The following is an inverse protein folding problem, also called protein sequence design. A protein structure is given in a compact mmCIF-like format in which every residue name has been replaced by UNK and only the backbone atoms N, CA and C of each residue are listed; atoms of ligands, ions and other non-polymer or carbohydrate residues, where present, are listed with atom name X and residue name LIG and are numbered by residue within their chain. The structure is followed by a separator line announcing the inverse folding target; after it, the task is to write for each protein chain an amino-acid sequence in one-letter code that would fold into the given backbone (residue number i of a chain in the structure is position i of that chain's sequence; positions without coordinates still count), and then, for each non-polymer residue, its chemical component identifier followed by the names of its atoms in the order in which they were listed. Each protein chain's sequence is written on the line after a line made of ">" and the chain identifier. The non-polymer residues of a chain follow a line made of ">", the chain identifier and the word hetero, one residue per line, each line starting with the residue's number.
data_IF_633594703788
#
_entry.id   IF_633594703788
#
_cell.length_a   1.000
_cell.length_b   1.000
_cell.length_c   1.000
_cell.angle_alpha   90.00
_cell.angle_beta   90.00
_cell.angle_gamma   90.00
#
_symmetry.space_group_name_H-M   'P 1'
#
loop_
_entity.id
_entity.type
_entity.pdbx_description
1 polymer ?
#
# COMPACT_ATOMS: atom_id res chain seq x y z
N UNK A 1 13.89 15.87 -10.71
CA UNK A 1 12.57 15.39 -10.74
C UNK A 1 11.58 14.26 -11.42
N UNK A 2 12.56 13.04 -12.00
CA UNK A 2 12.62 11.76 -12.72
C UNK A 2 13.56 11.31 -11.76
N UNK A 3 15.06 11.68 -11.55
CA UNK A 3 15.92 10.95 -10.68
C UNK A 3 15.42 10.48 -9.32
N UNK A 4 13.97 10.90 -8.13
CA UNK A 4 14.03 10.89 -7.57
C UNK A 4 12.93 9.39 -7.33
N UNK A 5 11.91 9.78 -8.60
CA UNK A 5 11.42 8.62 -8.87
C UNK A 5 11.60 7.41 -8.74
N UNK A 6 12.42 6.66 -8.22
CA UNK A 6 13.56 5.56 -8.26
C UNK A 6 12.14 4.57 -8.63
N UNK A 7 12.96 3.62 -9.67
CA UNK A 7 12.00 2.27 -10.45
C UNK A 7 11.18 1.31 -9.37
N UNK A 8 10.40 1.87 -8.75
CA UNK A 8 9.35 1.24 -7.73
C UNK A 8 8.16 0.73 -8.36
N UNK A 9 8.16 -0.59 -8.78
CA UNK A 9 7.13 -1.17 -9.55
C UNK A 9 5.07 -0.77 -8.56
N UNK A 10 5.05 0.48 -9.20
CA UNK A 10 3.63 0.92 -8.81
C UNK A 10 2.31 -0.21 -9.83
N UNK A 11 1.52 -0.82 -9.12
CA UNK A 11 0.49 -1.40 -9.57
C UNK A 11 -0.69 -0.99 -9.42
N UNK A 12 -1.88 -1.07 -9.94
CA UNK A 12 -3.13 -1.19 -9.97
C UNK A 12 -3.81 -1.77 -8.77
N UNK A 13 -4.44 -1.54 -7.68
CA UNK A 13 -4.97 -2.64 -7.07
C UNK A 13 -6.79 -3.14 -8.06
N UNK A 14 -7.32 -2.59 -8.79
CA UNK A 14 -7.92 -3.79 -9.75
C UNK A 14 -7.76 -2.74 -10.87
N UNK A 15 -7.73 -3.13 -11.89
CA UNK A 15 -7.46 -2.92 -13.49
C UNK A 15 -8.60 -2.26 -13.91
N UNK A 16 -9.81 -1.55 -13.25
CA UNK A 16 -10.74 -0.72 -13.46
C UNK A 16 -10.55 0.58 -12.58
N UNK A 17 -10.09 0.13 -11.17
CA UNK A 17 -9.54 1.36 -10.52
C UNK A 17 -8.21 1.72 -10.16
N UNK A 18 -7.98 2.63 -11.14
CA UNK A 18 -6.67 3.30 -11.39
C UNK A 18 -6.12 4.27 -10.28
N UNK A 19 -7.19 4.40 -9.72
CA UNK A 19 -6.97 5.53 -7.95
C UNK A 19 -6.19 4.76 -7.08
N UNK A 20 -6.54 3.59 -7.24
CA UNK A 20 -6.07 2.82 -5.62
C UNK A 20 -4.60 2.07 -6.04
N UNK A 21 -3.17 2.95 -6.08
CA UNK A 21 -2.17 2.18 -6.31
C UNK A 21 -1.66 1.08 -5.13
N UNK A 22 -1.09 0.64 -5.58
CA UNK A 22 -0.64 -0.60 -4.60
C UNK A 22 1.33 -0.55 -4.63
N UNK A 23 2.15 -0.74 -4.05
CA UNK A 23 3.38 -1.04 -3.93
C UNK A 23 4.16 -2.26 -3.66
N UNK A 24 4.55 -3.12 -3.59
CA UNK A 24 4.83 -4.66 -3.54
C UNK A 24 6.41 -4.84 -2.98
N UNK A 25 6.77 -5.28 -1.78
CA UNK A 25 8.04 -5.64 -1.29
C UNK A 25 9.00 -4.71 -1.93
N UNK A 26 9.13 -4.29 -1.04
CA UNK A 26 10.23 -3.25 -1.53
C UNK A 26 11.40 -3.29 -0.41
N UNK A 27 12.64 -3.11 -0.49
CA UNK A 27 14.03 -3.52 0.25
C UNK A 27 13.75 -2.10 1.55
N UNK A 28 13.00 -1.76 2.67
CA UNK A 28 12.98 -1.14 3.60
C UNK A 28 14.20 -0.33 3.64
N UNK A 29 15.80 -0.53 3.47
CA UNK A 29 16.62 -0.09 3.74
C UNK A 29 16.93 0.76 2.25
N UNK A 30 16.27 0.25 1.63
CA UNK A 30 16.82 1.20 0.23
C UNK A 30 15.84 2.33 0.19
N UNK A 31 14.56 1.94 0.42
CA UNK A 31 12.94 2.88 0.05
C UNK A 31 12.74 3.55 1.66
N UNK A 32 13.64 4.14 2.19
CA UNK A 32 12.71 5.14 3.18
C UNK A 32 11.78 6.05 2.92
N UNK A 33 11.85 6.71 1.92
CA UNK A 33 11.06 7.56 1.72
C UNK A 33 10.39 7.10 -0.03
N UNK A 34 9.50 7.09 -0.29
CA UNK A 34 8.55 6.52 -1.62
C UNK A 34 7.77 8.12 -2.19
N UNK A 35 8.13 8.43 -3.62
CA UNK A 35 7.23 9.80 -3.49
C UNK A 35 6.60 8.29 -5.12
N UNK A 36 5.53 9.03 -4.86
CA UNK A 36 4.35 9.02 -5.59
C UNK A 36 4.35 10.13 -7.16
N UNK A 37 4.33 9.30 -8.52
CA UNK A 37 3.83 10.73 -9.51
C UNK A 37 2.24 10.60 -9.48
N UNK A 38 1.67 11.36 -9.14
CA UNK A 38 0.22 11.64 -9.10
C UNK A 38 -0.17 12.45 -9.73
N UNK A 39 -0.85 12.56 -10.73
CA UNK A 39 -1.61 13.10 -11.95
C UNK A 39 -3.21 13.57 -11.59
N UNK A 40 -3.08 14.86 -11.22
CA UNK A 40 -4.99 15.36 -10.92
C UNK A 40 -5.34 14.96 -12.64
N UNK A 41 -6.71 15.20 -11.98
CA UNK A 41 -7.75 15.00 -13.36
C UNK A 41 -8.13 16.72 -13.51
N UNK A 42 -8.15 16.50 -15.06
CA UNK A 42 -8.34 17.78 -15.95
C UNK A 42 -10.01 17.79 -15.84
N UNK A 43 -10.49 18.97 -15.39
CA UNK A 43 -12.24 18.99 -15.40
C UNK A 43 -12.49 19.61 -16.55
N UNK A 44 -11.84 19.66 -17.61
CA UNK A 44 -12.49 20.67 -18.98
C UNK A 44 -12.61 19.27 -19.47
N UNK A 45 -11.76 17.90 -19.34
CA UNK A 45 -12.36 17.13 -20.20
C UNK A 45 -13.38 15.69 -19.30
N UNK A 46 -12.95 15.80 -17.89
CA UNK A 46 -14.06 14.79 -16.70
C UNK A 46 -15.00 15.30 -16.19
N UNK A 47 -16.33 15.16 -16.53
CA UNK A 47 -18.04 15.69 -15.83
C UNK A 47 -18.22 15.05 -14.48
N UNK A 48 -17.30 14.49 -13.97
CA UNK A 48 -17.31 13.88 -12.71
C UNK A 48 -16.70 14.18 -11.84
N UNK A 49 -15.18 15.03 -12.12
CA UNK A 49 -14.53 15.85 -11.37
C UNK A 49 -14.93 17.20 -11.26
N UNK A 50 -14.77 17.51 -9.32
CA UNK A 50 -15.08 18.79 -9.41
C UNK A 50 -14.32 19.73 -8.53
N UNK A 51 -14.04 20.85 -8.68
CA UNK A 51 -12.85 21.95 -7.71
C UNK A 51 -13.41 21.52 -6.03
N UNK A 52 -13.16 20.67 -5.82
CA UNK A 52 -13.35 20.22 -3.93
C UNK A 52 -11.83 19.83 -3.27
N UNK A 53 -12.35 20.17 -2.15
CA UNK A 53 -11.38 18.94 -1.25
C UNK A 53 -11.42 17.55 -1.27
N UNK A 54 -10.50 16.97 -1.51
CA UNK A 54 -11.02 15.61 -1.78
C UNK A 54 -9.64 14.55 -0.69
N UNK A 55 -9.97 13.72 0.05
CA UNK A 55 -9.74 13.29 1.10
C UNK A 55 -8.28 12.05 0.20
N UNK A 56 -7.52 11.99 0.96
CA UNK A 56 -6.30 11.17 0.48
C UNK A 56 -5.54 10.30 1.57
N UNK A 57 -6.16 8.99 1.79
CA UNK A 57 -5.29 7.94 2.32
C UNK A 57 -4.54 7.29 2.13
N UNK A 58 -3.81 6.86 3.11
CA UNK A 58 -2.72 6.30 3.13
C UNK A 58 -2.51 5.19 3.97
N UNK A 59 -2.14 3.74 3.48
CA UNK A 59 -1.77 2.52 4.68
C UNK A 59 -0.76 2.36 4.09
N UNK A 60 -0.01 1.88 5.45
CA UNK A 60 1.54 1.36 4.60
C UNK A 60 1.94 0.21 5.71
N UNK A 61 2.87 -0.53 5.18
CA UNK A 61 2.82 -1.73 6.08
C UNK A 61 4.73 -1.80 6.07
N UNK A 62 5.14 -2.41 7.27
CA UNK A 62 6.27 -2.65 7.57
C UNK A 62 6.69 -4.16 8.08
N UNK A 63 7.09 -5.23 7.66
CA UNK A 63 7.69 -6.42 8.61
C UNK A 63 7.00 -7.46 7.91
N UNK A 64 6.70 -8.60 8.47
CA UNK A 64 6.06 -9.66 8.22
C UNK A 64 4.94 -9.25 9.28
N UNK A 65 3.78 -10.49 8.41
CA UNK A 65 1.95 -10.33 8.59
C UNK A 65 1.81 -11.41 9.39
N UNK A 66 1.26 -11.42 10.69
CA UNK A 66 0.74 -11.84 11.83
C UNK A 66 0.35 -13.28 11.35
N UNK A 67 -0.56 -13.18 10.88
CA UNK A 67 -1.91 -14.21 10.34
C UNK A 67 -1.40 -13.82 8.44
N UNK A 68 -1.62 -15.45 8.13
CA UNK A 68 -1.75 -15.73 6.75
C UNK A 68 -3.44 -15.49 5.99
N UNK A 69 -3.38 -15.58 4.85
CA UNK A 69 -4.79 -15.15 4.43
C UNK A 69 -5.58 -16.65 4.48
N UNK A 70 -5.03 -17.56 4.74
CA UNK A 70 -6.15 -18.91 5.28
C UNK A 70 -6.02 -18.81 6.75
N UNK A 71 -5.82 -17.75 7.50
CA UNK A 71 -6.11 -17.33 9.04
C UNK A 71 -5.02 -18.14 9.76
N UNK A 72 -4.09 -19.10 9.20
CA UNK A 72 -3.30 -19.34 10.19
C UNK A 72 -1.90 -18.22 10.67
N UNK A 73 -1.59 -18.56 12.27
CA UNK A 73 -0.55 -17.71 12.54
C UNK A 73 0.77 -17.72 11.40
N UNK A 74 1.30 -16.55 11.45
CA UNK A 74 3.13 -16.90 11.14
C UNK A 74 4.07 -16.94 12.23
N UNK A 75 5.15 -17.51 11.64
CA UNK A 75 6.28 -17.80 12.77
C UNK A 75 6.70 -16.39 13.43
N UNK A 76 6.03 -15.17 13.63
CA UNK A 76 6.13 -13.51 14.16
C UNK A 76 5.25 -13.09 15.09
N UNK A 77 4.58 -14.13 15.37
CA UNK A 77 3.57 -13.74 16.65
C UNK A 77 3.49 -14.25 17.51
N UNK A 78 2.78 -14.44 18.78
CA UNK A 78 3.26 -14.85 19.85
C UNK A 78 2.25 -16.07 19.61
N UNK A 79 3.09 -17.41 20.73
CA UNK A 79 2.35 -18.17 20.87
C UNK A 79 2.07 -19.00 22.28
N UNK A 80 0.60 -18.55 22.48
CA UNK A 80 -0.03 -19.03 24.05
C UNK A 80 -0.11 -20.70 23.95
N UNK A 81 0.41 -21.00 25.43
CA UNK A 81 -0.60 -22.28 25.17
C UNK A 81 -1.75 -22.61 25.28
N UNK A 82 -2.11 -23.38 24.43
CA UNK A 82 -3.35 -24.01 24.21
C UNK A 82 -4.56 -24.64 25.60
N UNK A 83 -3.39 -24.79 26.14
CA UNK A 83 -4.12 -25.72 27.46
C UNK A 83 -2.96 -25.42 29.07
N UNK A 84 -3.85 -25.24 29.95
CA UNK A 84 -2.62 -24.93 31.04
C UNK A 84 -2.71 -26.10 31.35
N UNK A 85 -1.01 -26.59 31.77
CA UNK A 85 -0.28 -27.77 32.34
C UNK A 85 0.31 -26.82 33.63
N UNK A 86 0.47 -27.34 34.75
CA UNK A 86 1.52 -27.02 35.63
C UNK A 86 3.26 -27.00 35.62
#
# INVERSE_FOLDING_TARGET
>A
TKEKIVNLPFQNYHPTKKNILVIGLVPGKKYSEITFPILSLDLASNKHVHFLKYPIYIGENRGRGQIYPNGNKSNSTVYNDTTTCI
#
